data_IF_673295054396
#
_entry.id   IF_673295054396
#
_cell.length_a   1.000
_cell.length_b   1.000
_cell.length_c   1.000
_cell.angle_alpha   90.00
_cell.angle_beta   90.00
_cell.angle_gamma   90.00
#
_symmetry.space_group_name_H-M   'P 1'
#
loop_
_entity.id
_entity.type
_entity.pdbx_description
1 polymer ?
#
# COMPACT_ATOMS: atom_id res chain seq x y z
N UNK A 1 10.03 21.22 -44.99
CA UNK A 1 9.23 20.56 -43.78
C UNK A 1 9.75 19.43 -42.61
N UNK A 2 10.38 20.07 -41.95
CA UNK A 2 10.98 19.57 -40.65
C UNK A 2 9.98 19.09 -39.71
N UNK A 3 10.21 17.59 -39.61
CA UNK A 3 8.96 16.86 -38.48
C UNK A 3 10.23 17.34 -37.10
N UNK A 4 9.40 18.11 -36.60
CA UNK A 4 9.69 18.10 -34.95
C UNK A 4 9.20 17.17 -34.67
N UNK A 5 10.36 15.48 -34.24
CA UNK A 5 9.89 14.86 -33.04
C UNK A 5 10.46 15.31 -32.23
N UNK A 6 9.48 15.73 -31.20
CA UNK A 6 9.43 15.88 -29.95
C UNK A 6 10.38 14.19 -28.76
N UNK A 7 11.67 14.90 -28.63
CA UNK A 7 11.99 13.61 -28.00
C UNK A 7 11.37 13.33 -25.99
N UNK A 8 10.48 14.07 -25.61
CA UNK A 8 10.40 14.02 -24.82
C UNK A 8 9.31 12.69 -24.44
N UNK A 9 8.65 12.06 -25.36
CA UNK A 9 7.95 10.83 -24.53
C UNK A 9 8.36 9.83 -24.26
N UNK A 10 9.51 9.64 -23.87
CA UNK A 10 10.29 8.31 -23.01
C UNK A 10 11.23 8.51 -21.81
N UNK A 11 11.06 9.60 -21.53
CA UNK A 11 11.74 9.90 -20.28
C UNK A 11 11.16 10.13 -19.26
N UNK A 12 11.54 9.41 -17.62
CA UNK A 12 10.83 9.77 -16.06
C UNK A 12 11.89 10.97 -15.74
N UNK A 13 11.09 12.18 -15.36
CA UNK A 13 11.77 13.11 -14.84
C UNK A 13 12.32 13.15 -13.38
N UNK A 14 13.34 14.13 -12.55
CA UNK A 14 13.51 13.57 -11.21
C UNK A 14 12.33 13.66 -10.11
N UNK A 15 11.42 14.56 -10.78
CA UNK A 15 10.03 14.47 -10.13
C UNK A 15 9.55 13.39 -9.77
N UNK A 16 9.21 12.92 -11.09
CA UNK A 16 8.19 11.79 -11.36
C UNK A 16 8.92 10.61 -10.41
N UNK A 17 10.12 10.36 -10.51
CA UNK A 17 11.28 9.19 -10.33
C UNK A 17 10.95 9.37 -8.40
N UNK A 18 10.69 10.55 -8.00
CA UNK A 18 10.91 10.82 -6.10
C UNK A 18 9.29 10.40 -5.91
N UNK A 19 8.73 10.50 -7.00
CA UNK A 19 7.39 10.00 -6.51
C UNK A 19 6.72 8.75 -6.42
N UNK A 20 7.26 8.60 -7.56
CA UNK A 20 7.19 6.85 -7.48
C UNK A 20 8.01 5.88 -6.29
N UNK A 21 9.09 6.55 -6.29
CA UNK A 21 10.05 5.83 -4.87
C UNK A 21 9.38 6.41 -3.77
N UNK A 22 8.84 7.34 -3.58
CA UNK A 22 8.40 7.95 -2.20
C UNK A 22 6.92 7.05 -1.80
N UNK A 23 6.31 6.67 -2.43
CA UNK A 23 5.18 5.80 -2.48
C UNK A 23 5.02 4.57 -1.98
N UNK A 24 6.11 3.66 -3.35
CA UNK A 24 6.99 2.32 -3.14
C UNK A 24 7.58 2.23 -1.45
N UNK A 25 8.28 3.33 -1.39
CA UNK A 25 8.79 3.21 0.11
C UNK A 25 7.69 3.30 1.06
N UNK A 26 6.96 4.08 1.08
CA UNK A 26 5.89 4.11 2.17
C UNK A 26 4.95 2.59 1.91
N UNK A 27 4.31 1.94 0.86
CA UNK A 27 3.63 0.70 1.27
C UNK A 27 4.74 -0.16 1.43
N UNK A 28 5.87 -0.53 1.20
CA UNK A 28 7.19 -1.46 1.68
C UNK A 28 7.23 -1.28 3.03
N UNK A 29 7.09 0.02 3.45
CA UNK A 29 7.51 -0.14 4.99
C UNK A 29 6.39 -0.12 5.71
N UNK A 30 4.83 -0.12 5.59
CA UNK A 30 3.66 -1.01 6.36
C UNK A 30 4.23 -2.66 6.03
N UNK A 31 4.60 -3.04 5.07
CA UNK A 31 5.43 -4.79 4.85
C UNK A 31 6.02 -4.78 5.94
N UNK A 32 7.53 -4.32 5.90
CA UNK A 32 8.08 -4.12 6.97
C UNK A 32 7.79 -4.43 8.17
N UNK A 33 6.90 -3.05 8.78
CA UNK A 33 7.05 -2.58 10.13
C UNK A 33 5.91 -3.74 10.48
N UNK A 34 4.60 -4.51 9.69
CA UNK A 34 3.57 -5.17 10.19
C UNK A 34 4.22 -6.23 10.13
N UNK A 35 5.45 -7.05 9.61
CA UNK A 35 5.91 -8.22 9.78
C UNK A 35 6.87 -8.41 11.34
N UNK A 36 8.05 -6.82 11.33
CA UNK A 36 8.53 -6.16 12.58
C UNK A 36 7.42 -6.94 13.78
N UNK A 37 6.22 -6.19 13.99
CA UNK A 37 5.42 -6.32 15.01
C UNK A 37 4.80 -7.43 15.01
N UNK A 38 4.21 -8.81 13.81
CA UNK A 38 4.39 -10.25 13.59
C UNK A 38 5.64 -10.97 15.02
N UNK A 39 6.37 -10.50 14.49
CA UNK A 39 7.55 -11.29 15.27
C UNK A 39 7.80 -11.06 16.74
N UNK A 40 7.49 -9.83 16.79
CA UNK A 40 7.43 -8.77 18.34
C UNK A 40 6.30 -9.65 18.93
N UNK A 41 5.22 -9.46 18.69
CA UNK A 41 4.21 -10.11 19.15
C UNK A 41 4.54 -11.61 19.79
N UNK A 42 4.87 -12.53 18.55
CA UNK A 42 5.18 -13.88 18.73
C UNK A 42 6.71 -14.15 19.46
N UNK A 43 7.68 -13.40 19.51
CA UNK A 43 8.87 -13.48 20.44
C UNK A 43 9.03 -13.26 21.59
N UNK A 44 8.58 -11.98 21.59
CA UNK A 44 8.74 -10.78 23.02
C UNK A 44 9.80 -10.26 22.67
N UNK A 45 10.21 -10.29 21.60
CA UNK A 45 11.90 -9.78 21.28
C UNK A 45 12.40 -8.30 21.28
N UNK A 46 11.13 -7.61 20.73
CA UNK A 46 10.98 -6.23 20.86
C UNK A 46 10.25 -5.38 21.42
N UNK A 47 10.37 -3.64 21.35
CA UNK A 47 9.32 -3.23 21.95
C UNK A 47 7.79 -3.03 21.04
N UNK A 48 7.12 -3.82 21.08
CA UNK A 48 6.01 -3.52 19.90
C UNK A 48 5.25 -1.97 20.27
N UNK A 49 5.49 -1.12 21.31
CA UNK A 49 4.50 -0.26 21.24
C UNK A 49 5.87 0.83 20.47
N UNK A 50 7.27 0.32 20.09
CA UNK A 50 7.81 1.31 19.55
C UNK A 50 7.70 1.11 18.03
N UNK A 51 7.30 0.12 17.83
CA UNK A 51 7.13 -0.61 16.29
C UNK A 51 5.36 -0.05 16.23
N UNK A 52 4.69 -0.41 16.96
CA UNK A 52 3.24 0.51 16.35
C UNK A 52 3.39 2.18 16.53
N UNK A 53 4.56 2.39 17.51
CA UNK A 53 4.62 4.10 17.09
C UNK A 53 5.07 4.55 15.69
N UNK A 54 5.87 3.50 14.93
CA UNK A 54 6.21 3.44 13.78
C UNK A 54 5.55 3.39 12.64
N UNK A 55 4.90 2.39 12.62
CA UNK A 55 3.68 2.02 12.23
C UNK A 55 2.28 3.15 11.71
N UNK A 56 1.89 3.60 13.01
CA UNK A 56 1.12 5.01 13.11
C UNK A 56 1.89 6.03 11.94
N UNK A 57 3.07 6.85 12.16
CA UNK A 57 3.89 7.33 11.62
C UNK A 57 3.96 7.74 9.87
N UNK A 58 3.84 6.29 9.36
CA UNK A 58 3.68 6.18 8.36
C UNK A 58 2.46 6.70 7.52
N UNK A 59 1.23 6.67 8.38
CA UNK A 59 0.06 7.70 7.72
C UNK A 59 0.51 8.90 7.85
N UNK A 60 0.85 9.55 8.72
CA UNK A 60 1.63 11.16 8.69
C UNK A 60 2.32 11.10 7.57
N UNK A 61 3.32 9.82 7.55
CA UNK A 61 4.61 10.08 6.50
C UNK A 61 3.41 10.20 5.16
N UNK A 62 2.53 9.41 4.36
CA UNK A 62 1.26 10.24 3.06
C UNK A 62 0.70 10.90 3.37
N UNK A 63 0.07 11.61 4.49
CA UNK A 63 -0.23 12.54 4.49
C UNK A 63 0.51 14.03 4.46
N UNK A 64 1.75 13.93 4.59
CA UNK A 64 2.56 15.03 3.99
C UNK A 64 3.51 14.88 2.85
N UNK A 65 3.01 13.31 2.22
CA UNK A 65 3.53 13.31 0.75
C UNK A 65 2.21 13.92 -0.34
N UNK A 66 1.04 13.37 0.35
CA UNK A 66 -0.36 14.01 -0.84
C UNK A 66 -0.42 15.04 -0.71
N UNK A 67 -0.16 16.13 0.52
CA UNK A 67 -1.16 16.96 0.81
C UNK A 67 -0.42 18.43 -0.11
N UNK A 68 0.82 18.59 -0.77
CA UNK A 68 1.07 19.19 -1.66
C UNK A 68 0.40 18.88 -3.08
N UNK A 69 -0.16 17.72 -3.40
CA UNK A 69 -0.92 17.86 -4.39
C UNK A 69 -2.68 17.78 -4.28
N UNK A 70 -2.69 17.35 -3.38
CA UNK A 70 -4.54 17.27 -2.72
C UNK A 70 -4.81 18.23 -1.95
N UNK A 71 -4.26 18.79 -0.90
CA UNK A 71 -4.47 19.80 0.03
C UNK A 71 -4.44 18.93 1.11
N UNK A 72 -4.96 20.00 2.21
CA UNK A 72 -4.68 19.50 3.88
C UNK A 72 -5.70 18.39 4.28
N UNK A 73 -7.32 19.36 3.99
CA UNK A 73 -8.36 18.06 3.96
C UNK A 73 -8.58 16.77 3.65
N UNK A 74 -7.84 16.42 2.13
CA UNK A 74 -8.06 15.60 1.70
C UNK A 74 -6.85 14.14 2.19
N UNK A 75 -5.75 14.98 2.19
CA UNK A 75 -4.29 14.52 2.51
C UNK A 75 -4.62 13.73 3.98
N UNK A 76 -5.23 15.05 4.94
CA UNK A 76 -6.07 14.39 6.35
C UNK A 76 -6.66 13.30 6.50
N UNK A 77 -7.90 13.11 6.05
CA UNK A 77 -8.68 11.63 5.90
C UNK A 77 -8.11 10.78 4.94
N UNK A 78 -7.16 10.84 3.74
CA UNK A 78 -6.72 9.31 3.62
C UNK A 78 -5.71 8.81 4.99
N UNK A 79 -4.78 9.72 5.68
CA UNK A 79 -3.96 9.71 6.84
C UNK A 79 -4.97 8.75 7.62
N UNK A 80 -6.16 9.43 8.04
CA UNK A 80 -6.98 8.90 9.13
C UNK A 80 -7.53 7.60 8.53
N UNK A 81 -7.77 7.42 7.43
CA UNK A 81 -8.53 5.96 6.92
C UNK A 81 -6.92 4.61 6.91
N UNK A 82 -6.14 5.14 6.52
CA UNK A 82 -4.68 4.34 7.00
C UNK A 82 -4.31 3.85 7.73
N UNK A 83 -4.61 4.90 9.28
CA UNK A 83 -4.47 5.07 10.52
C UNK A 83 -5.23 3.72 10.76
N UNK A 84 -6.57 3.73 10.53
CA UNK A 84 -7.67 2.84 11.11
C UNK A 84 -7.18 1.38 10.91
N UNK A 85 -7.09 1.53 9.36
CA UNK A 85 -6.68 0.12 8.94
C UNK A 85 -4.98 -0.43 9.17
N UNK A 86 -4.35 0.50 9.45
CA UNK A 86 -2.62 -0.14 10.17
C UNK A 86 -3.09 -0.59 11.93
N UNK A 87 -4.29 0.32 12.60
CA UNK A 87 -4.47 -0.10 14.04
C UNK A 87 -5.31 -1.88 13.68
N UNK A 88 -6.05 -1.60 12.65
CA UNK A 88 -7.12 -3.11 12.48
C UNK A 88 -6.21 -4.37 12.40
N UNK A 89 -5.06 -4.08 11.40
CA UNK A 89 -4.21 -4.81 10.95
C UNK A 89 -3.38 -5.85 12.59
N UNK A 90 -3.19 -4.39 13.34
CA UNK A 90 -2.61 -4.85 14.52
C UNK A 90 -3.13 -5.50 15.28
N UNK A 91 -4.36 -5.15 15.54
CA UNK A 91 -5.32 -6.20 16.42
C UNK A 91 -5.70 -7.41 15.88
N UNK A 92 -5.97 -7.40 14.22
CA UNK A 92 -5.89 -9.09 13.96
C UNK A 92 -4.90 -9.33 14.03
N UNK A 93 -3.47 -9.18 13.89
CA UNK A 93 -2.43 -10.11 14.07
C UNK A 93 -2.56 -10.82 15.54
N UNK A 94 -2.30 -9.47 16.37
CA UNK A 94 -2.48 -9.65 17.66
C UNK A 94 -3.80 -10.86 18.23
N UNK A 95 -4.53 -10.47 17.69
CA UNK A 95 -6.56 -11.65 17.70
C UNK A 95 -5.87 -13.30 17.51
N UNK A 96 -5.16 -13.07 16.12
CA UNK A 96 -4.88 -14.67 15.77
C UNK A 96 -3.56 -15.17 16.57
N UNK A 97 -2.82 -14.28 17.03
CA UNK A 97 -2.07 -15.11 18.20
C UNK A 97 -2.47 -15.81 19.48
N UNK A 98 -3.29 -14.91 19.89
CA UNK A 98 -4.18 -15.10 21.04
C UNK A 98 -5.03 -16.14 21.19
N UNK A 99 -5.49 -16.59 19.71
CA UNK A 99 -6.47 -17.70 19.00
C UNK A 99 -7.98 -16.99 19.84
N UNK A 100 -8.09 -15.98 19.45
CA UNK A 100 -9.49 -15.16 19.96
C UNK A 100 -10.17 -14.71 18.56
N UNK A 101 -11.39 -16.07 18.19
CA UNK A 101 -11.89 -16.32 16.98
C UNK A 101 -12.75 -14.96 17.23
N UNK A 102 -13.59 -14.39 18.15
CA UNK A 102 -14.29 -13.23 18.26
C UNK A 102 -13.92 -12.08 17.96
N UNK A 103 -12.30 -11.90 18.19
CA UNK A 103 -11.80 -10.49 17.90
C UNK A 103 -11.40 -10.91 16.41
N UNK A 104 -10.42 -12.09 15.87
CA UNK A 104 -10.44 -11.89 14.64
C UNK A 104 -11.75 -11.89 13.68
N UNK A 105 -12.64 -12.40 13.44
CA UNK A 105 -13.94 -11.98 13.22
C UNK A 105 -14.37 -10.55 12.83
N UNK A 106 -14.33 -9.87 14.10
CA UNK A 106 -14.13 -8.80 13.93
C UNK A 106 -13.52 -7.62 13.36
N UNK A 107 -12.24 -8.10 13.72
CA UNK A 107 -10.68 -7.21 12.83
C UNK A 107 -11.31 -7.41 11.43
N UNK A 108 -11.41 -8.33 10.97
CA UNK A 108 -11.18 -9.40 9.64
C UNK A 108 -12.53 -8.31 8.73
N UNK A 109 -13.69 -8.51 9.71
CA UNK A 109 -14.82 -7.55 8.82
C UNK A 109 -14.48 -6.18 8.37
N UNK A 110 -13.78 -5.82 9.84
CA UNK A 110 -13.77 -4.21 10.01
C UNK A 110 -12.60 -3.58 8.80
N UNK A 111 -11.69 -4.58 8.71
CA UNK A 111 -10.12 -4.27 7.78
C UNK A 111 -11.36 -4.60 6.46
N UNK A 112 -11.50 -5.37 6.27
CA UNK A 112 -12.55 -5.47 4.47
C UNK A 112 -13.60 -3.90 4.50
N UNK A 113 -14.10 -3.63 5.41
CA UNK A 113 -14.86 -2.75 5.57
C UNK A 113 -14.27 -1.15 5.29
N UNK A 114 -12.72 -1.41 6.03
CA UNK A 114 -11.96 0.19 5.77
C UNK A 114 -11.25 0.25 4.67
N UNK A 115 -10.70 -0.99 3.92
CA UNK A 115 -10.41 -0.99 2.61
C UNK A 115 -11.49 -0.64 1.53
N UNK A 116 -12.77 -1.13 1.86
CA UNK A 116 -13.80 -0.42 0.62
C UNK A 116 -13.69 1.15 1.00
N UNK A 117 -13.90 1.58 1.77
CA UNK A 117 -14.47 3.49 2.57
C UNK A 117 -12.50 4.06 2.21
N UNK A 118 -11.45 3.23 1.96
CA UNK A 118 -10.43 4.17 1.79
C UNK A 118 -10.48 4.06 0.03
N UNK A 119 -10.76 3.07 -0.55
CA UNK A 119 -10.76 2.52 -1.74
C UNK A 119 -11.49 3.43 -2.49
N UNK A 120 -12.73 3.50 -2.09
CA UNK A 120 -13.80 4.46 -2.48
C UNK A 120 -13.45 6.00 -2.18
N UNK A 121 -12.54 6.55 -1.33
CA UNK A 121 -12.51 7.58 -0.69
C UNK A 121 -11.22 8.29 -2.12
N UNK A 122 -10.53 7.48 -2.09
CA UNK A 122 -9.16 7.44 -3.05
C UNK A 122 -10.07 7.40 -4.75
N UNK A 123 -10.89 6.71 -4.93
CA UNK A 123 -11.56 7.02 -6.21
C UNK A 123 -11.73 8.38 -6.57
N UNK A 124 -13.01 8.83 -5.15
CA UNK A 124 -13.15 9.97 -5.50
C UNK A 124 -12.34 11.08 -5.31
N UNK A 125 -11.12 11.21 -5.19
CA UNK A 125 -10.07 12.39 -5.25
C UNK A 125 -9.67 12.58 -6.04
N UNK A 126 -9.03 11.27 -7.20
CA UNK A 126 -8.51 11.44 -8.42
C UNK A 126 -9.51 10.24 -9.49
N UNK A 127 -9.72 11.06 -10.60
CA UNK A 127 -10.27 10.20 -11.43
C UNK A 127 -9.50 9.06 -11.81
N UNK A 128 -8.12 9.07 -12.25
CA UNK A 128 -7.66 7.81 -12.48
C UNK A 128 -6.54 7.10 -11.71
N UNK A 129 -7.84 6.77 -10.70
CA UNK A 129 -7.82 5.79 -9.53
C UNK A 129 -9.20 5.27 -9.25
N UNK A 130 -9.26 4.41 -10.03
CA UNK A 130 -10.45 3.11 -9.98
C UNK A 130 -10.59 2.59 -8.36
N UNK A 131 -11.99 2.52 -7.94
CA UNK A 131 -12.14 1.79 -6.62
C UNK A 131 -12.29 0.40 -6.53
N UNK A 132 -12.15 0.08 -7.59
CA UNK A 132 -12.13 -1.48 -7.93
C UNK A 132 -10.41 -2.08 -7.90
N UNK A 133 -9.99 -1.36 -8.77
CA UNK A 133 -8.28 -1.78 -8.53
C UNK A 133 -7.65 -1.27 -6.91
N UNK A 134 -7.91 -0.21 -6.66
CA UNK A 134 -7.90 -0.36 -5.12
C UNK A 134 -7.75 -1.00 -4.03
N UNK A 135 -9.58 -1.83 -4.23
CA UNK A 135 -9.62 -2.71 -3.26
C UNK A 135 -9.30 -4.29 -3.88
N UNK A 136 -8.81 -4.46 -4.67
CA UNK A 136 -8.63 -5.76 -5.58
C UNK A 136 -7.28 -5.34 -4.62
N UNK A 137 -6.44 -4.64 -4.47
CA UNK A 137 -4.67 -4.10 -4.57
C UNK A 137 -4.97 -4.48 -2.37
N UNK A 138 -5.86 -3.94 -1.88
CA UNK A 138 -5.80 -3.74 -0.73
C UNK A 138 -6.41 -5.17 0.05
N UNK A 139 -7.21 -5.42 -0.37
CA UNK A 139 -8.02 -6.76 -0.02
C UNK A 139 -6.58 -7.89 -0.89
N UNK A 140 -5.89 -8.30 -1.38
CA UNK A 140 -4.74 -9.20 -1.63
C UNK A 140 -3.85 -8.36 -0.77
N UNK A 141 -3.36 -7.68 -0.12
CA UNK A 141 -2.68 -7.37 1.50
C UNK A 141 -3.40 -7.91 2.06
N UNK A 142 -4.51 -7.45 2.92
CA UNK A 142 -5.57 -8.48 3.95
C UNK A 142 -4.99 -9.93 3.86
N UNK A 143 -5.25 -10.43 2.52
CA UNK A 143 -5.12 -12.04 2.57
C UNK A 143 -4.17 -12.68 3.09
N UNK A 144 -2.49 -11.78 1.77
CA UNK A 144 -1.63 -11.94 2.51
C UNK A 144 -0.50 -11.75 3.54
N UNK A 145 -1.43 -11.09 4.72
CA UNK A 145 -0.79 -10.43 5.60
C UNK A 145 -1.33 -11.76 7.17
N UNK A 146 -2.87 -12.02 6.65
CA UNK A 146 -3.56 -12.96 7.27
C UNK A 146 -2.89 -14.04 7.35
N UNK A 147 -2.45 -14.60 5.92
CA UNK A 147 -2.24 -16.13 5.57
C UNK A 147 -0.71 -16.19 6.16
N UNK A 148 0.58 -14.79 5.96
CA UNK A 148 1.71 -15.05 6.96
C UNK A 148 1.80 -15.23 8.24
N UNK A 149 0.63 -14.39 9.01
CA UNK A 149 0.44 -14.88 10.57
C UNK A 149 0.07 -16.24 10.26
N UNK A 150 -1.01 -16.34 9.99
CA UNK A 150 -1.06 -18.65 10.32
C UNK A 150 0.14 -18.88 10.01
N UNK A 151 0.63 -18.94 9.04
CA UNK A 151 2.35 -19.61 8.48
C UNK A 151 3.49 -19.91 9.55
N UNK A 152 3.81 -18.36 10.29
CA UNK A 152 4.22 -17.84 11.32
C UNK A 152 3.76 -18.75 12.31
N UNK A 153 2.71 -18.71 13.22
CA UNK A 153 2.46 -19.31 14.02
C UNK A 153 2.11 -20.74 13.95
N UNK A 154 2.12 -21.12 12.55
CA UNK A 154 2.22 -22.87 12.65
C UNK A 154 3.78 -22.97 12.18
N UNK A 155 4.47 -22.19 11.83
CA UNK A 155 6.16 -22.55 12.01
C UNK A 155 6.29 -23.24 10.29
N UNK A 156 5.28 -22.74 9.56
CA UNK A 156 5.35 -23.23 7.97
C UNK A 156 6.56 -22.50 7.30
N UNK A 157 7.05 -22.40 8.02
CA UNK A 157 8.70 -21.06 7.38
C UNK A 157 8.83 -21.13 5.65
N UNK A 158 8.82 -21.74 5.07
CA UNK A 158 9.03 -22.01 3.54
C UNK A 158 7.95 -21.54 2.74
N UNK A 159 6.58 -21.85 3.57
CA UNK A 159 5.20 -21.02 2.90
C UNK A 159 5.19 -19.67 3.42
N UNK A 160 5.78 -19.36 4.70
CA UNK A 160 5.56 -17.72 4.74
C UNK A 160 6.93 -17.18 4.06
N UNK A 161 7.78 -17.58 3.66
CA UNK A 161 9.08 -16.55 2.79
C UNK A 161 8.19 -16.51 1.37
N UNK A 162 7.23 -17.80 1.02
CA UNK A 162 6.88 -17.28 -0.04
C UNK A 162 6.01 -16.15 -0.10
N UNK A 163 5.03 -16.48 0.49
CA UNK A 163 4.05 -15.49 0.76
C UNK A 163 4.68 -13.61 1.24
N UNK A 164 6.07 -13.84 1.90
CA UNK A 164 6.59 -12.68 2.28
C UNK A 164 7.38 -12.15 1.20
N UNK A 165 7.62 -13.21 -0.05
CA UNK A 165 8.07 -12.17 -1.34
C UNK A 165 6.82 -11.49 -1.84
N UNK A 166 5.49 -12.51 -1.75
CA UNK A 166 4.30 -11.74 -2.95
C UNK A 166 3.82 -10.82 -2.05
N UNK A 167 4.03 -10.22 -0.85
CA UNK A 167 3.71 -9.17 0.10
C UNK A 167 4.42 -8.41 -0.28
N UNK A 168 6.16 -8.26 -0.61
CA UNK A 168 6.76 -7.12 -1.24
C UNK A 168 6.53 -6.79 -2.82
N UNK A 169 5.84 -7.74 -3.85
CA UNK A 169 5.36 -7.24 -4.86
C UNK A 169 4.62 -6.61 -4.72
N UNK A 170 3.25 -6.75 -3.78
CA UNK A 170 1.66 -6.44 -3.71
C UNK A 170 2.45 -5.10 -2.92
N UNK A 171 3.03 -4.65 -2.24
CA UNK A 171 2.97 -3.24 -1.46
C UNK A 171 4.01 -2.55 -2.67
N UNK A 172 5.09 -3.38 -3.90
CA UNK A 172 5.27 -2.55 -4.79
C UNK A 172 4.15 -1.93 -5.78
N UNK A 173 3.17 -2.97 -6.00
CA UNK A 173 2.22 -2.52 -6.86
C UNK A 173 1.44 -1.31 -6.08
N UNK A 174 1.23 -1.66 -5.25
CA UNK A 174 0.18 -0.03 -4.59
C UNK A 174 0.87 0.94 -4.48
N UNK A 175 2.35 1.02 -4.39
CA UNK A 175 3.12 2.19 -4.84
C UNK A 175 2.90 2.74 -6.02
N UNK A 176 3.43 1.63 -6.68
CA UNK A 176 3.09 2.15 -8.36
C UNK A 176 1.86 2.54 -8.90
N UNK A 177 0.40 2.02 -8.11
CA UNK A 177 -0.49 2.44 -8.62
C UNK A 177 -1.19 4.17 -7.49
N UNK A 178 -0.13 3.93 -6.74
CA UNK A 178 -0.25 5.74 -6.29
C UNK A 178 0.30 7.05 -6.89
N UNK A 179 1.40 6.09 -6.90
CA UNK A 179 2.09 6.81 -7.78
C UNK A 179 1.68 7.50 -9.10
N UNK A 180 1.24 6.55 -10.19
CA UNK A 180 0.75 6.58 -11.16
C UNK A 180 -0.38 7.48 -11.40
N UNK A 181 -1.27 7.95 -10.29
CA UNK A 181 -2.37 9.01 -10.10
C UNK A 181 -1.95 9.79 -9.65
N UNK A 182 -0.66 10.23 -8.80
CA UNK A 182 -0.22 11.46 -8.40
C UNK A 182 -0.19 11.73 -9.49
N UNK A 183 0.55 11.23 -10.68
CA UNK A 183 1.44 11.92 -11.30
C UNK A 183 0.65 12.23 -12.65
N UNK A 184 -0.52 11.38 -12.83
CA UNK A 184 -1.68 12.07 -13.99
C UNK A 184 -2.39 13.03 -13.32
N UNK A 185 -2.78 13.01 -12.18
CA UNK A 185 -3.88 14.55 -11.48
C UNK A 185 -2.68 15.67 -11.98
N UNK A 186 -1.44 15.68 -12.23
CA UNK A 186 -0.79 16.83 -12.22
C UNK A 186 -0.57 17.62 -13.97
N UNK A 187 -1.05 16.59 -14.45
CA UNK A 187 -0.96 16.83 -16.30
C UNK A 187 -2.86 16.85 -16.66
N UNK A 188 -3.29 17.68 -16.69
CA UNK A 188 -4.67 17.59 -17.13
C UNK A 188 -4.40 17.70 -18.71
N UNK A 189 -5.09 16.46 -19.17
CA UNK A 189 -4.70 15.99 -20.63
C UNK A 189 -3.93 17.24 -21.75
N UNK A 190 -2.81 17.08 -21.84
CA UNK A 190 -2.09 17.33 -23.61
C UNK A 190 -1.46 16.08 -23.77
N UNK A 191 -0.75 15.45 -22.62
CA UNK A 191 -0.13 13.69 -23.40
C UNK A 191 0.10 12.94 -22.35
N UNK A 192 -0.76 12.19 -23.18
CA UNK A 192 -0.80 10.50 -22.24
C UNK A 192 0.47 9.83 -21.82
N UNK A 193 0.58 10.22 -20.50
CA UNK A 193 1.85 9.52 -20.02
C UNK A 193 1.14 7.61 -20.59
N UNK A 194 1.81 6.93 -20.87
CA UNK A 194 1.88 5.14 -21.18
C UNK A 194 1.19 4.57 -20.14
N UNK A 195 0.15 4.11 -19.95
CA UNK A 195 -0.90 3.44 -19.12
C UNK A 195 0.26 2.26 -18.49
N UNK A 196 0.32 2.04 -17.16
CA UNK A 196 1.00 1.15 -16.36
C UNK A 196 1.01 -0.20 -16.87
N UNK A 197 -0.22 -0.57 -17.31
CA UNK A 197 -0.97 -1.45 -18.06
C UNK A 197 -0.12 -2.08 -19.17
N UNK A 198 0.77 -1.28 -20.32
CA UNK A 198 1.49 -1.56 -21.17
C UNK A 198 3.26 -1.55 -20.91
N UNK A 199 3.58 -1.11 -19.47
CA UNK A 199 4.52 -1.78 -18.60
C UNK A 199 4.74 -2.93 -18.21
N UNK A 200 3.59 -3.45 -18.01
CA UNK A 200 3.49 -4.43 -17.25
C UNK A 200 3.34 -5.70 -18.35
N UNK A 201 2.59 -5.75 -19.51
CA UNK A 201 2.72 -6.48 -20.73
C UNK A 201 3.91 -6.80 -21.32
N UNK A 202 4.76 -6.00 -21.25
CA UNK A 202 5.99 -6.07 -22.00
C UNK A 202 7.16 -6.63 -21.25
N UNK A 203 6.88 -6.79 -20.25
CA UNK A 203 8.00 -7.87 -19.75
C UNK A 203 7.99 -9.22 -19.91
N UNK A 204 8.95 -9.60 -20.99
CA UNK A 204 9.07 -11.02 -21.21
C UNK A 204 9.80 -11.85 -19.93
N UNK A 205 8.68 -13.09 -20.01
CA UNK A 205 9.53 -14.09 -19.01
C UNK A 205 10.98 -14.32 -19.24
N UNK A 206 11.52 -14.01 -18.20
CA UNK A 206 12.99 -14.90 -18.24
C UNK A 206 12.87 -15.76 -17.08
#
# INVERSE_FOLDING_TARGET
MTESTNPASGYITYGQMNIINDFRMLWTEIAIWLRSFMVSTITEFSDSKAISNRLYRIADDFKDKLQPFFGMEIAQNIQQLLLWYIVNMQTMITALYYKDPVTVDNAVTSLYRISDELADYLASVNPYWSKNQWLSLLNGLNEMIIAEEVALIGSEYEKEIDIRDRIFRQARLLGDYTAAGVMHYLVPEEHPIQTIQELLVGGDPI
#
